data_IF_204944882466
#
_entry.id   IF_204944882466
#
_cell.length_a   1.000
_cell.length_b   1.000
_cell.length_c   1.000
_cell.angle_alpha   90.00
_cell.angle_beta   90.00
_cell.angle_gamma   90.00
#
_symmetry.space_group_name_H-M   'P 1'
#
loop_
_entity.id
_entity.type
_entity.pdbx_description
1 polymer ?
#
# COMPACT_ATOMS: atom_id res chain seq x y z
N UNK A 1 1.27 29.17 60.58
CA UNK A 1 1.15 27.52 60.80
C UNK A 1 0.09 27.41 59.23
N UNK A 2 0.45 27.54 58.04
CA UNK A 2 -0.40 27.28 57.20
C UNK A 2 0.26 27.10 55.80
N UNK A 3 1.76 26.91 55.56
CA UNK A 3 2.29 26.77 54.36
C UNK A 3 2.63 25.25 54.16
N UNK A 4 2.68 24.36 55.39
CA UNK A 4 2.69 22.77 55.53
C UNK A 4 1.47 22.46 54.82
N UNK A 5 0.77 22.81 55.05
CA UNK A 5 -0.89 22.15 54.59
C UNK A 5 -0.84 22.59 52.78
N UNK A 6 -0.10 23.51 52.21
CA UNK A 6 -0.13 23.76 50.83
C UNK A 6 0.63 22.85 49.88
N UNK A 7 1.95 22.90 50.77
CA UNK A 7 2.82 22.08 49.80
C UNK A 7 2.97 20.43 48.70
N UNK A 8 1.83 20.60 49.79
CA UNK A 8 1.34 18.69 49.01
C UNK A 8 -0.02 18.77 47.96
N UNK A 9 -0.51 20.32 47.95
CA UNK A 9 -1.33 21.29 46.69
C UNK A 9 -1.10 21.30 45.37
N UNK A 10 0.35 21.98 46.22
CA UNK A 10 1.36 22.76 45.02
C UNK A 10 2.10 21.11 43.71
N UNK A 11 2.56 19.88 44.75
CA UNK A 11 3.03 19.00 44.28
C UNK A 11 2.13 18.12 43.15
N UNK A 12 1.05 18.07 44.07
CA UNK A 12 0.04 17.61 43.18
C UNK A 12 -0.35 18.18 41.64
N UNK A 13 -0.55 19.87 41.83
CA UNK A 13 -0.97 20.17 40.59
C UNK A 13 0.23 20.70 40.09
N UNK A 14 1.18 20.87 40.03
CA UNK A 14 2.81 20.15 40.00
C UNK A 14 2.56 18.91 38.95
N UNK A 15 2.16 17.73 39.24
CA UNK A 15 2.53 16.45 38.72
C UNK A 15 1.19 16.23 37.50
N UNK A 16 0.27 16.94 38.28
CA UNK A 16 -0.84 16.72 37.31
C UNK A 16 -0.63 18.12 35.58
N UNK A 17 -0.13 19.31 36.23
CA UNK A 17 0.12 19.79 34.92
C UNK A 17 1.17 19.00 34.15
N UNK A 18 2.50 18.40 34.39
CA UNK A 18 3.43 17.68 34.02
C UNK A 18 2.42 16.48 33.02
N UNK A 19 1.91 15.53 34.19
CA UNK A 19 1.09 14.55 32.82
C UNK A 19 0.18 14.78 31.84
N UNK A 20 -0.48 16.66 31.96
CA UNK A 20 -1.31 16.84 31.10
C UNK A 20 -0.50 17.37 30.22
N UNK A 21 1.04 18.03 30.30
CA UNK A 21 1.76 18.67 28.63
C UNK A 21 2.10 16.94 28.53
N UNK A 22 2.63 15.97 29.21
CA UNK A 22 3.19 14.59 28.41
C UNK A 22 2.04 13.76 27.51
N UNK A 23 1.06 13.85 28.14
CA UNK A 23 -0.24 13.59 27.03
C UNK A 23 -0.97 14.34 26.00
N UNK A 24 -0.31 15.49 25.78
CA UNK A 24 -0.34 16.98 24.82
C UNK A 24 1.02 16.35 23.79
N UNK A 25 1.96 16.07 24.15
CA UNK A 25 3.31 15.99 23.23
C UNK A 25 2.93 14.32 22.79
N UNK A 26 2.34 13.31 23.67
CA UNK A 26 2.19 11.93 23.09
C UNK A 26 1.10 12.00 21.91
N UNK A 27 -0.39 13.10 22.25
CA UNK A 27 -1.22 13.12 21.07
C UNK A 27 0.18 14.16 19.76
N UNK A 28 0.68 15.06 19.95
CA UNK A 28 1.48 15.41 18.94
C UNK A 28 2.42 14.65 18.25
N UNK A 29 2.93 13.84 18.49
CA UNK A 29 3.92 12.54 18.17
C UNK A 29 2.36 11.60 17.06
N UNK A 30 1.64 11.09 18.09
CA UNK A 30 0.49 10.66 17.40
C UNK A 30 0.15 10.95 16.45
N UNK A 31 -0.72 12.45 16.11
CA UNK A 31 -0.53 13.41 15.02
C UNK A 31 0.22 13.33 14.00
N UNK A 32 1.37 13.76 14.15
CA UNK A 32 2.63 13.91 13.31
C UNK A 32 2.66 12.66 12.43
N UNK A 33 2.56 11.51 12.90
CA UNK A 33 3.25 10.29 12.60
C UNK A 33 1.90 10.01 11.89
N UNK A 34 0.70 10.50 12.40
CA UNK A 34 -0.51 9.92 11.02
C UNK A 34 -0.52 10.79 10.54
N UNK A 35 -0.29 11.90 10.26
CA UNK A 35 0.04 12.78 9.08
C UNK A 35 0.93 12.39 8.30
N UNK A 36 2.12 11.91 8.57
CA UNK A 36 3.08 11.76 7.94
C UNK A 36 2.98 10.22 7.12
N UNK A 37 2.00 9.35 7.71
CA UNK A 37 1.99 8.16 6.89
C UNK A 37 0.31 8.44 5.95
N UNK A 38 -0.41 9.50 6.41
CA UNK A 38 -1.39 9.75 5.03
C UNK A 38 -0.59 10.85 3.72
N UNK A 39 0.59 11.63 4.50
CA UNK A 39 0.66 12.26 3.68
C UNK A 39 1.95 11.53 2.45
N UNK A 40 2.47 10.74 2.42
CA UNK A 40 3.33 9.47 1.99
C UNK A 40 2.12 8.48 1.01
N UNK A 41 0.83 8.81 1.40
CA UNK A 41 -0.27 8.51 0.89
C UNK A 41 -0.98 9.25 -0.03
N UNK A 42 -0.61 10.38 -0.07
CA UNK A 42 -1.61 11.13 -0.85
C UNK A 42 -0.48 12.19 -1.92
N UNK A 43 0.81 11.96 -1.90
CA UNK A 43 1.59 11.89 -3.32
C UNK A 43 1.55 10.82 -4.59
N UNK A 44 0.53 10.77 -5.14
CA UNK A 44 0.88 10.93 -6.67
C UNK A 44 0.64 12.16 -7.26
N UNK A 45 1.72 12.98 -7.37
CA UNK A 45 1.31 14.13 -8.33
C UNK A 45 0.99 14.10 -9.52
N UNK A 46 0.07 15.31 -9.87
CA UNK A 46 -0.88 15.84 -11.29
C UNK A 46 0.03 16.72 -11.42
N UNK A 47 2.02 16.75 -11.16
CA UNK A 47 2.16 18.09 -11.80
C UNK A 47 3.38 17.63 -13.01
N UNK A 48 3.96 18.26 -14.02
CA UNK A 48 4.47 17.99 -15.54
C UNK A 48 5.98 17.65 -15.59
N UNK A 49 6.25 16.87 -15.77
CA UNK A 49 7.52 15.90 -15.27
C UNK A 49 8.68 16.60 -15.61
N UNK A 50 8.73 18.30 -15.15
CA UNK A 50 10.24 18.76 -15.50
C UNK A 50 10.88 19.04 -13.93
N UNK A 51 9.63 19.11 -12.96
CA UNK A 51 10.03 19.48 -11.84
C UNK A 51 10.38 18.32 -10.85
N UNK A 52 10.05 16.90 -11.70
CA UNK A 52 9.76 15.64 -10.28
C UNK A 52 11.27 15.59 -9.88
N UNK A 53 12.37 15.59 -10.54
CA UNK A 53 13.60 14.97 -10.30
C UNK A 53 13.99 14.58 -9.06
N UNK A 54 13.34 15.36 -7.99
CA UNK A 54 14.02 14.97 -6.64
C UNK A 54 12.32 14.61 -5.68
N UNK A 55 11.39 14.43 -6.20
CA UNK A 55 9.77 13.64 -6.00
C UNK A 55 10.01 12.11 -6.40
N UNK A 56 11.12 11.45 -7.17
CA UNK A 56 11.00 9.87 -7.04
C UNK A 56 10.75 9.06 -5.61
N UNK A 57 9.61 9.18 -4.84
CA UNK A 57 10.00 8.21 -3.55
C UNK A 57 9.47 6.63 -4.38
N UNK A 58 11.01 5.61 -4.45
CA UNK A 58 10.55 4.44 -4.52
C UNK A 58 9.43 3.91 -4.54
N UNK A 59 8.50 3.31 -5.48
CA UNK A 59 7.55 2.30 -5.27
C UNK A 59 8.19 1.61 -4.04
N UNK A 60 7.62 1.24 -2.92
CA UNK A 60 8.29 0.34 -2.04
C UNK A 60 7.46 -1.08 -2.30
N UNK A 61 7.85 -1.92 -3.09
CA UNK A 61 6.96 -3.31 -3.66
C UNK A 61 6.88 -4.32 -2.42
N UNK A 62 6.14 -5.12 -2.12
CA UNK A 62 5.91 -5.62 -1.09
C UNK A 62 5.99 -7.25 -1.27
N UNK A 63 6.15 -8.23 -0.79
CA UNK A 63 5.98 -9.62 -0.96
C UNK A 63 4.58 -9.87 -0.69
N UNK A 64 3.88 -11.08 -1.55
CA UNK A 64 2.79 -11.37 -1.76
C UNK A 64 2.07 -12.06 -0.67
N UNK A 65 1.25 -11.64 -0.49
CA UNK A 65 0.82 -12.35 1.30
C UNK A 65 0.40 -13.62 0.62
N UNK A 66 -0.31 -14.17 -0.30
CA UNK A 66 -0.81 -15.10 -0.10
C UNK A 66 -0.91 -15.73 -1.89
N UNK A 67 -0.46 -16.94 -2.86
CA UNK A 67 -0.74 -17.50 -3.94
C UNK A 67 -1.57 -18.56 -3.67
N UNK A 68 -3.12 -18.18 -4.64
CA UNK A 68 -3.39 -19.47 -5.07
C UNK A 68 -3.49 -19.64 -6.46
N UNK A 69 -2.00 -20.47 -6.83
CA UNK A 69 -2.51 -20.59 -8.14
C UNK A 69 -3.66 -21.95 -9.27
N UNK A 70 -4.13 -22.83 -7.88
CA UNK A 70 -6.03 -22.99 -8.47
C UNK A 70 -6.37 -22.45 -9.34
N UNK A 71 -7.44 -21.24 -8.19
CA UNK A 71 -7.64 -20.38 -8.66
C UNK A 71 -7.10 -19.23 -9.63
N UNK A 72 -5.90 -19.38 -9.77
CA UNK A 72 -5.14 -18.11 -11.19
C UNK A 72 -5.37 -16.86 -9.91
N UNK A 73 -5.06 -16.78 -8.60
CA UNK A 73 -5.41 -15.28 -7.59
C UNK A 73 -4.03 -15.26 -7.18
N UNK A 74 -3.57 -14.42 -7.12
CA UNK A 74 -2.61 -13.90 -5.86
C UNK A 74 -3.28 -12.51 -4.62
N UNK A 75 -3.00 -12.68 -3.58
CA UNK A 75 -3.90 -11.43 -2.87
C UNK A 75 -2.18 -10.81 -1.86
N UNK A 76 -2.64 -9.15 -1.93
CA UNK A 76 -1.20 -8.12 -1.70
C UNK A 76 -1.44 -7.20 -0.96
N UNK A 77 -0.48 -6.64 -0.28
CA UNK A 77 -1.11 -5.14 0.29
C UNK A 77 -0.27 -4.08 -0.73
N UNK A 78 -1.22 -3.18 -0.85
CA UNK A 78 -0.37 -1.74 -1.70
C UNK A 78 -0.36 -2.07 -3.15
N UNK A 79 1.50 -2.12 -3.30
CA UNK A 79 1.70 -3.15 -4.02
C UNK A 79 2.71 -4.49 -4.17
N UNK A 80 2.85 -5.12 -4.77
CA UNK A 80 3.54 -6.55 -4.68
C UNK A 80 4.81 -6.60 -5.93
N UNK A 81 5.75 -7.61 -5.23
CA UNK A 81 6.26 -8.01 -6.32
C UNK A 81 6.67 -9.64 -6.39
N UNK A 82 5.83 -10.36 -7.75
CA UNK A 82 6.55 -11.94 -7.34
C UNK A 82 8.02 -12.13 -6.84
N UNK A 83 7.98 -13.36 -6.53
CA UNK A 83 9.40 -14.04 -6.59
C UNK A 83 9.30 -14.75 -7.80
N UNK A 84 10.55 -15.19 -8.09
CA UNK A 84 11.33 -15.45 -9.54
C UNK A 84 10.69 -16.95 -10.09
N UNK A 85 9.97 -17.57 -8.16
CA UNK A 85 9.65 -19.37 -8.69
C UNK A 85 8.05 -19.02 -9.27
N UNK A 86 7.25 -17.95 -8.78
CA UNK A 86 6.32 -17.70 -9.26
C UNK A 86 5.66 -17.08 -10.58
N UNK A 87 6.96 -16.13 -10.46
CA UNK A 87 6.91 -15.38 -11.90
C UNK A 87 6.90 -17.33 -13.00
N UNK A 88 7.82 -17.79 -12.48
CA UNK A 88 8.13 -19.31 -13.90
C UNK A 88 6.61 -19.24 -14.18
N UNK A 89 6.43 -19.70 -12.76
CA UNK A 89 4.92 -21.23 -12.97
C UNK A 89 3.89 -20.35 -13.71
N UNK A 90 3.37 -18.96 -13.20
CA UNK A 90 2.64 -18.18 -13.90
C UNK A 90 2.76 -18.04 -15.28
N UNK A 91 3.77 -17.72 -15.92
CA UNK A 91 4.54 -17.40 -17.27
C UNK A 91 4.06 -18.83 -17.94
N UNK A 92 4.73 -19.52 -17.79
CA UNK A 92 4.80 -20.86 -17.91
C UNK A 92 2.88 -21.31 -18.33
N UNK A 93 2.32 -21.54 -17.19
CA UNK A 93 0.65 -21.68 -17.38
C UNK A 93 0.14 -20.30 -18.71
N UNK A 94 0.83 -19.13 -18.81
CA UNK A 94 -0.16 -18.48 -19.95
C UNK A 94 0.92 -18.25 -21.15
N UNK A 95 1.76 -19.45 -21.36
CA UNK A 95 2.83 -19.30 -22.67
C UNK A 95 1.35 -19.64 -23.93
N UNK A 96 0.75 -20.30 -24.08
CA UNK A 96 0.03 -20.29 -24.82
C UNK A 96 -1.61 -20.25 -24.32
N UNK A 97 -1.85 -19.22 -23.59
CA UNK A 97 -2.86 -18.10 -23.85
C UNK A 97 -2.96 -17.19 -25.05
N UNK A 98 -3.79 -17.32 -25.97
CA UNK A 98 -3.81 -16.32 -27.08
C UNK A 98 -4.74 -15.24 -26.38
N UNK A 99 -5.81 -15.18 -25.67
CA UNK A 99 -6.53 -14.52 -24.35
C UNK A 99 -6.83 -14.29 -23.39
N UNK A 100 -6.21 -13.05 -22.41
CA UNK A 100 -6.32 -13.05 -21.23
C UNK A 100 -7.14 -12.00 -20.59
N UNK A 101 -8.37 -12.18 -19.39
CA UNK A 101 -8.51 -11.56 -18.81
C UNK A 101 -7.67 -11.29 -17.64
N UNK A 102 -7.39 -10.13 -17.31
CA UNK A 102 -7.21 -9.83 -15.72
C UNK A 102 -7.51 -8.87 -14.95
N UNK A 103 -8.33 -9.20 -13.71
CA UNK A 103 -9.25 -8.27 -12.90
C UNK A 103 -8.11 -8.20 -11.60
N UNK A 104 -8.22 -7.08 -11.11
CA UNK A 104 -7.56 -6.55 -9.95
C UNK A 104 -8.92 -5.90 -8.96
N UNK A 105 -8.90 -6.50 -8.07
CA UNK A 105 -9.96 -6.02 -6.82
C UNK A 105 -9.17 -4.94 -5.86
N UNK A 106 -9.53 -4.02 -5.61
CA UNK A 106 -8.40 -3.34 -4.78
C UNK A 106 -9.08 -2.07 -4.27
N UNK A 107 -8.79 -1.53 -3.13
CA UNK A 107 -9.35 -0.38 -2.54
C UNK A 107 -8.47 0.81 -2.77
N UNK A 108 -7.12 0.67 -3.56
CA UNK A 108 -6.54 1.65 -4.01
C UNK A 108 -7.01 2.40 -4.60
N UNK A 109 -6.13 3.59 -5.23
CA UNK A 109 -5.99 4.66 -6.50
C UNK A 109 -6.08 3.45 -7.17
N UNK A 110 -6.89 3.84 -8.43
CA UNK A 110 -7.13 3.46 -9.97
C UNK A 110 -5.32 3.45 -10.30
N UNK A 111 -4.40 4.99 -9.97
CA UNK A 111 -3.04 4.96 -10.45
C UNK A 111 -2.35 3.93 -9.98
N UNK A 112 -2.85 3.55 -8.76
CA UNK A 112 -1.73 2.08 -7.94
C UNK A 112 -1.75 0.77 -8.41
N UNK A 113 -3.31 0.64 -8.66
CA UNK A 113 -3.82 -0.67 -9.22
C UNK A 113 -3.46 -0.19 -10.73
N UNK A 114 -3.34 0.34 -11.68
CA UNK A 114 -3.20 0.40 -13.13
C UNK A 114 -1.28 0.00 -12.84
N UNK A 115 -0.52 0.49 -12.20
CA UNK A 115 0.97 0.21 -11.93
C UNK A 115 1.04 -1.00 -11.53
N UNK A 116 0.50 -1.87 -10.84
CA UNK A 116 0.47 -3.32 -10.16
C UNK A 116 0.01 -4.07 -11.52
N UNK A 117 -0.94 -4.08 -12.35
CA UNK A 117 -1.20 -4.50 -13.49
C UNK A 117 -0.27 -4.04 -14.70
N UNK A 118 0.73 -3.83 -14.81
CA UNK A 118 1.56 -3.26 -15.61
C UNK A 118 2.77 -3.92 -15.06
N UNK A 119 2.90 -3.96 -14.01
CA UNK A 119 3.87 -4.78 -12.98
C UNK A 119 3.80 -6.32 -13.84
N UNK A 120 2.70 -6.80 -13.16
CA UNK A 120 2.10 -8.47 -13.63
C UNK A 120 2.48 -8.37 -15.02
N UNK A 121 2.14 -7.49 -16.10
CA UNK A 121 2.14 -7.99 -17.23
C UNK A 121 3.26 -7.93 -17.88
N UNK A 122 4.15 -6.45 -17.18
CA UNK A 122 5.98 -6.77 -17.70
C UNK A 122 6.77 -8.03 -17.10
N UNK A 123 6.42 -8.50 -15.92
CA UNK A 123 6.94 -9.59 -15.33
C UNK A 123 6.19 -10.91 -16.26
N UNK A 124 5.31 -11.03 -16.92
CA UNK A 124 5.20 -12.61 -17.19
C UNK A 124 5.58 -12.63 -18.78
N UNK A 125 6.00 -11.20 -19.28
CA UNK A 125 7.05 -11.52 -20.79
C UNK A 125 6.49 -12.40 -21.62
N UNK A 126 5.10 -11.69 -21.53
CA UNK A 126 4.19 -13.16 -22.78
C UNK A 126 4.87 -12.58 -24.37
N UNK A 127 4.51 -13.92 -25.19
CA UNK A 127 5.05 -13.74 -26.59
C UNK A 127 4.24 -12.85 -27.50
N UNK A 128 4.63 -12.01 -27.88
CA UNK A 128 4.14 -11.14 -29.05
C UNK A 128 2.94 -11.77 -29.85
N UNK A 129 1.38 -11.47 -29.53
CA UNK A 129 0.05 -11.68 -29.74
C UNK A 129 -0.78 -11.49 -28.17
N UNK A 130 -0.79 -12.20 -27.13
CA UNK A 130 -1.84 -12.43 -26.84
C UNK A 130 -2.33 -10.93 -26.27
N UNK A 131 -3.72 -11.42 -26.55
CA UNK A 131 -5.13 -9.76 -26.44
C UNK A 131 -5.16 -9.93 -24.61
N UNK A 132 -5.03 -8.75 -24.64
CA UNK A 132 -5.19 -8.28 -22.75
C UNK A 132 -6.18 -7.63 -22.37
N UNK A 133 -7.33 -8.41 -21.69
CA UNK A 133 -8.33 -7.28 -21.37
C UNK A 133 -8.45 -7.38 -19.42
N UNK A 134 -7.82 -5.94 -19.18
CA UNK A 134 -8.40 -5.28 -17.87
C UNK A 134 -9.35 -4.89 -17.28
N UNK A 135 -9.61 -5.42 -15.89
CA UNK A 135 -10.38 -4.81 -15.15
C UNK A 135 -10.11 -4.24 -13.99
N UNK A 136 -10.40 -3.10 -13.07
CA UNK A 136 -10.29 -3.09 -11.91
C UNK A 136 -11.71 -2.59 -11.25
N UNK A 137 -12.03 -3.73 -10.33
CA UNK A 137 -13.05 -3.41 -9.23
C UNK A 137 -12.21 -3.09 -7.76
N UNK A 138 -13.31 -2.14 -7.72
CA UNK A 138 -13.54 -1.75 -6.31
C UNK A 138 -13.58 -2.85 -5.15
N UNK A 139 -12.86 -2.70 -4.04
CA UNK A 139 -13.01 -3.43 -3.20
C UNK A 139 -13.10 -2.99 -1.71
N UNK A 140 -14.10 -3.61 -1.12
CA UNK A 140 -13.15 -2.61 0.86
C UNK A 140 -12.34 -3.52 1.40
N UNK A 141 -11.97 -4.62 1.02
CA UNK A 141 -10.95 -5.66 1.53
C UNK A 141 -9.26 -4.78 1.80
N UNK A 142 -9.15 -4.77 3.01
CA UNK A 142 -7.45 -4.45 3.14
C UNK A 142 -6.56 -4.97 2.18
N UNK A 143 -6.65 -6.31 1.88
CA UNK A 143 -6.41 -6.98 1.03
C UNK A 143 -7.04 -6.64 -0.58
N UNK A 144 -5.77 -6.31 -1.39
CA UNK A 144 -5.59 -6.23 -2.55
C UNK A 144 -5.61 -7.93 -3.55
N UNK A 145 -6.43 -8.00 -4.62
CA UNK A 145 -6.13 -9.45 -4.89
C UNK A 145 -6.32 -9.02 -6.64
N UNK A 146 -5.17 -9.78 -7.33
CA UNK A 146 -5.06 -9.84 -8.79
C UNK A 146 -5.46 -11.25 -9.26
N UNK A 147 -6.64 -11.82 -9.89
CA UNK A 147 -6.98 -12.71 -11.04
C UNK A 147 -6.75 -12.73 -12.16
N UNK A 148 -6.74 -13.77 -12.93
CA UNK A 148 -6.29 -13.45 -14.58
C UNK A 148 -6.93 -15.33 -15.06
N UNK A 149 -7.41 -15.23 -16.32
CA UNK A 149 -8.64 -15.92 -16.77
C UNK A 149 -7.84 -16.13 -17.86
N UNK A 150 -7.72 -17.08 -18.64
CA UNK A 150 -7.29 -17.43 -19.76
C UNK A 150 -8.59 -17.53 -20.81
N UNK A 151 -8.84 -16.89 -22.07
CA UNK A 151 -10.06 -17.14 -22.62
C UNK A 151 -10.05 -18.06 -24.28
#
# INVERSE_FOLDING_TARGET
MDDDTLAPFVDALASALIMMVLVAIFFLVQTATSLTASAKLTTISDKDLHDQRELFTPIIYRDVVEYNLDENRLRYIVNFKLDEMHKILISNSLKSAESLRITINSNDDKKKSTVNMLNFLRDMNFSKNVKVYTEVLPTTSVLSSLSWTIL
#
